data_IF_620165800310
#
_entry.id   IF_620165800310
#
_cell.length_a   1.000
_cell.length_b   1.000
_cell.length_c   1.000
_cell.angle_alpha   90.00
_cell.angle_beta   90.00
_cell.angle_gamma   90.00
#
_symmetry.space_group_name_H-M   'P 1'
#
loop_
_entity.id
_entity.type
_entity.pdbx_description
1 polymer ?
#
# COMPACT_ATOMS: atom_id res chain seq x y z
N UNK A 1 30.23 -28.38 -9.05
CA UNK A 1 30.97 -26.92 -8.30
C UNK A 1 30.37 -26.67 -7.22
N UNK A 2 31.32 -26.34 -6.26
CA UNK A 2 30.52 -25.82 -4.94
C UNK A 2 30.03 -24.35 -4.73
N UNK A 3 29.05 -24.00 -4.35
CA UNK A 3 29.05 -22.63 -4.02
C UNK A 3 30.41 -21.78 -3.30
N UNK A 4 30.52 -20.87 -3.50
CA UNK A 4 30.87 -19.57 -3.23
C UNK A 4 30.70 -18.80 -1.80
N UNK A 5 30.78 -19.45 -0.38
CA UNK A 5 29.99 -18.71 0.69
C UNK A 5 31.95 -17.94 1.00
N UNK A 6 31.35 -16.71 1.00
CA UNK A 6 33.08 -16.35 1.95
C UNK A 6 32.73 -16.14 2.99
N UNK A 7 33.63 -17.13 3.27
CA UNK A 7 33.74 -17.20 5.28
C UNK A 7 34.56 -15.95 6.02
N UNK A 8 33.56 -15.31 6.56
CA UNK A 8 34.53 -13.91 7.29
C UNK A 8 35.13 -15.12 8.61
N UNK A 9 36.34 -14.34 8.23
CA UNK A 9 37.53 -15.01 9.58
C UNK A 9 37.34 -14.07 10.28
N UNK A 10 36.95 -14.46 11.22
CA UNK A 10 37.26 -13.15 12.99
C UNK A 10 38.56 -13.51 12.86
N UNK A 11 39.46 -13.11 12.32
CA UNK A 11 40.91 -12.75 13.11
C UNK A 11 41.01 -12.10 14.23
N UNK A 12 41.21 -13.15 15.64
CA UNK A 12 42.29 -12.43 16.80
C UNK A 12 42.85 -12.04 16.59
N UNK A 13 42.86 -10.46 16.77
CA UNK A 13 44.45 -10.01 16.85
C UNK A 13 44.16 -9.24 18.43
N UNK A 14 44.33 -10.09 19.23
CA UNK A 14 45.30 -9.34 20.63
C UNK A 14 46.79 -8.42 20.46
N UNK A 15 46.22 -7.69 20.57
CA UNK A 15 47.54 -6.78 21.13
C UNK A 15 47.64 -5.36 20.35
N UNK A 16 47.53 -4.47 20.82
CA UNK A 16 48.45 -2.91 21.28
C UNK A 16 47.45 -2.26 21.71
N UNK A 17 47.54 -1.68 23.28
CA UNK A 17 46.80 -0.66 24.13
C UNK A 17 47.81 0.24 23.18
N UNK A 18 47.00 1.49 22.65
CA UNK A 18 47.50 2.35 22.57
C UNK A 18 45.94 3.21 23.84
N UNK A 19 46.17 3.70 25.04
CA UNK A 19 45.34 5.19 25.06
C UNK A 19 45.80 6.19 24.20
N UNK A 20 44.69 6.74 24.12
CA UNK A 20 44.66 8.20 23.21
C UNK A 20 42.86 8.03 23.96
N UNK A 21 43.13 9.15 24.93
CA UNK A 21 41.56 9.51 25.23
C UNK A 21 40.62 10.28 24.13
N UNK A 22 39.70 9.44 23.75
CA UNK A 22 38.21 9.74 22.98
C UNK A 22 37.22 9.35 24.06
N UNK A 23 37.02 10.86 24.36
CA UNK A 23 35.16 10.91 25.69
C UNK A 23 34.55 10.08 24.91
N UNK A 24 33.58 9.57 25.61
CA UNK A 24 32.58 8.83 24.78
C UNK A 24 31.93 9.36 23.41
N UNK A 25 31.96 9.10 22.60
CA UNK A 25 31.25 9.90 21.38
C UNK A 25 29.62 9.38 21.55
N UNK A 26 28.97 10.16 22.16
CA UNK A 26 27.98 10.59 22.44
C UNK A 26 27.27 10.34 20.80
N UNK A 27 26.96 9.23 20.47
CA UNK A 27 25.96 9.04 19.53
C UNK A 27 24.73 9.63 19.39
N UNK A 28 24.70 10.93 19.01
CA UNK A 28 23.28 11.67 18.36
C UNK A 28 22.30 10.41 17.79
N UNK A 29 21.10 10.27 19.19
CA UNK A 29 20.33 9.60 18.25
C UNK A 29 19.60 10.62 17.15
N UNK A 30 19.13 9.91 16.16
CA UNK A 30 18.72 10.46 14.81
C UNK A 30 17.25 10.83 15.13
N UNK A 31 16.70 11.85 15.53
CA UNK A 31 15.47 11.96 15.61
C UNK A 31 15.11 11.11 14.87
N UNK A 32 13.91 9.93 15.36
CA UNK A 32 12.56 9.49 14.55
C UNK A 32 11.84 10.59 14.21
N UNK A 33 11.61 10.76 12.96
CA UNK A 33 10.25 11.15 12.35
C UNK A 33 9.46 10.71 13.19
N UNK A 34 8.57 12.23 14.14
CA UNK A 34 7.36 11.95 14.29
C UNK A 34 6.03 11.64 13.18
N UNK A 35 6.28 9.97 13.26
CA UNK A 35 5.01 9.37 12.33
C UNK A 35 3.75 9.73 12.87
N UNK A 36 3.13 10.57 12.04
CA UNK A 36 1.72 10.98 12.41
C UNK A 36 1.05 10.33 12.75
N UNK A 37 0.67 10.06 13.97
CA UNK A 37 -0.51 9.37 14.61
C UNK A 37 -2.22 9.47 13.45
N UNK A 38 -2.07 8.52 13.06
CA UNK A 38 -3.28 8.86 12.33
C UNK A 38 -4.04 8.09 13.47
N UNK A 39 -5.44 8.81 13.44
CA UNK A 39 -6.60 8.44 14.84
C UNK A 39 -6.84 6.75 14.45
N UNK A 40 -6.80 6.16 15.42
CA UNK A 40 -7.33 4.52 15.04
C UNK A 40 -8.22 4.26 14.14
N UNK A 41 -8.51 4.72 12.95
CA UNK A 41 -9.67 3.70 12.22
C UNK A 41 -9.13 2.30 11.79
N UNK A 42 -9.49 1.90 12.03
CA UNK A 42 -9.79 0.64 11.50
C UNK A 42 -9.75 0.43 9.98
N UNK A 43 -8.84 0.60 9.28
CA UNK A 43 -8.30 0.90 7.76
C UNK A 43 -7.49 -0.30 7.55
N UNK A 44 -7.46 -1.26 6.36
CA UNK A 44 -6.96 -2.59 6.07
C UNK A 44 -6.43 -1.71 4.70
N UNK A 45 -5.26 -1.73 4.37
CA UNK A 45 -4.67 -1.73 2.91
C UNK A 45 -3.97 -2.84 2.53
N UNK A 46 -4.02 -2.75 1.27
CA UNK A 46 -3.71 -3.87 0.33
C UNK A 46 -3.54 -3.71 -1.20
N UNK A 47 -3.13 -4.13 -1.83
CA UNK A 47 -2.63 -3.79 -3.35
C UNK A 47 -3.32 -5.35 -4.24
N UNK A 48 -3.55 -4.77 -5.08
CA UNK A 48 -4.19 -5.47 -5.95
C UNK A 48 -3.84 -5.41 -7.46
N UNK A 49 -3.55 -6.82 -8.40
CA UNK A 49 -3.60 -6.21 -9.80
C UNK A 49 -4.90 -6.13 -10.16
N UNK A 50 -4.94 -5.13 -11.03
CA UNK A 50 -6.61 -5.05 -11.96
C UNK A 50 -6.51 -6.35 -13.18
N UNK A 51 -7.21 -7.12 -13.41
CA UNK A 51 -7.22 -7.66 -14.65
C UNK A 51 -7.98 -7.22 -15.82
N UNK A 52 -7.91 -8.08 -17.03
CA UNK A 52 -8.25 -7.36 -18.32
C UNK A 52 -9.66 -7.03 -18.60
N UNK A 53 -10.29 -7.97 -17.49
CA UNK A 53 -11.98 -7.40 -17.36
C UNK A 53 -12.22 -5.96 -16.24
N UNK A 54 -11.49 -6.08 -15.67
CA UNK A 54 -11.60 -4.90 -14.69
C UNK A 54 -11.84 -5.32 -13.02
N UNK A 55 -11.66 -6.91 -12.90
CA UNK A 55 -11.39 -7.16 -11.52
C UNK A 55 -10.55 -6.91 -10.35
N UNK A 56 -10.68 -6.72 -9.07
CA UNK A 56 -10.32 -6.18 -8.70
C UNK A 56 -10.29 -7.89 -7.84
N UNK A 57 -9.46 -8.96 -7.26
CA UNK A 57 -9.43 -9.72 -6.23
C UNK A 57 -8.28 -9.27 -5.13
N UNK A 58 -8.92 -9.24 -3.90
CA UNK A 58 -8.05 -9.31 -2.58
C UNK A 58 -9.22 -9.46 -1.47
N UNK A 59 -8.45 -11.54 -1.05
CA UNK A 59 -9.29 -11.77 -0.16
C UNK A 59 -9.09 -11.32 1.02
N UNK A 60 -8.52 -10.69 2.16
CA UNK A 60 -8.14 -10.20 3.07
C UNK A 60 -8.78 -8.80 2.64
N UNK A 61 -8.87 -7.85 2.17
CA UNK A 61 -9.63 -6.54 1.94
C UNK A 61 -11.32 -6.96 2.10
N UNK A 62 -11.54 -8.20 1.26
CA UNK A 62 -13.32 -8.54 1.40
C UNK A 62 -13.69 -8.95 2.26
N UNK A 63 -12.67 -9.74 3.17
CA UNK A 63 -12.52 -10.42 4.63
C UNK A 63 -12.73 -9.49 5.49
N UNK A 64 -11.68 -8.59 5.83
CA UNK A 64 -12.18 -7.46 6.92
C UNK A 64 -13.54 -6.47 6.64
N UNK A 65 -13.55 -6.38 5.41
CA UNK A 65 -15.33 -5.62 5.41
C UNK A 65 -16.05 -6.79 5.30
N UNK A 66 -16.07 -7.75 5.98
CA UNK A 66 -17.09 -8.99 5.74
C UNK A 66 -18.10 -9.23 3.89
N UNK A 67 -17.57 -8.25 3.32
CA UNK A 67 -18.51 -8.82 1.70
C UNK A 67 -18.10 -10.14 1.51
N UNK A 68 -19.37 -10.77 0.95
CA UNK A 68 -19.48 -12.19 0.40
C UNK A 68 -19.84 -12.02 -1.23
N UNK A 69 -20.18 -12.83 -1.99
CA UNK A 69 -20.21 -13.12 -3.18
C UNK A 69 -22.10 -12.90 -3.21
N UNK A 70 -22.40 -12.08 -4.55
CA UNK A 70 -23.20 -11.64 -4.65
C UNK A 70 -23.65 -9.92 -3.27
N UNK A 71 -23.38 -9.85 -3.07
CA UNK A 71 -23.20 -8.26 -2.47
C UNK A 71 -23.79 -6.86 -3.93
N UNK A 72 -24.34 -6.48 -3.39
CA UNK A 72 -24.06 -5.37 -4.68
C UNK A 72 -23.56 -4.22 -4.17
N UNK A 73 -23.03 -3.40 -5.00
CA UNK A 73 -21.98 -2.14 -4.91
C UNK A 73 -22.03 -1.43 -5.57
N UNK A 74 -22.06 -0.25 -5.54
CA UNK A 74 -22.06 1.11 -5.78
C UNK A 74 -21.18 2.13 -6.03
N UNK A 75 -20.59 2.55 -7.59
CA UNK A 75 -19.64 3.28 -7.59
C UNK A 75 -19.44 4.83 -7.28
N UNK A 76 -18.73 5.20 -6.80
CA UNK A 76 -18.38 7.14 -7.05
C UNK A 76 -17.30 7.36 -7.45
N UNK A 77 -16.63 8.51 -7.72
CA UNK A 77 -15.29 9.20 -8.15
C UNK A 77 -15.50 10.33 -7.43
N UNK A 78 -14.10 9.93 -6.25
CA UNK A 78 -14.55 11.65 -5.72
C UNK A 78 -12.69 12.06 -5.62
N UNK A 79 -12.47 12.92 -6.31
CA UNK A 79 -10.92 13.52 -6.37
C UNK A 79 -9.73 12.73 -7.24
N UNK A 80 -10.13 11.62 -7.64
CA UNK A 80 -9.75 10.63 -8.56
C UNK A 80 -9.28 9.66 -7.92
N UNK A 81 -10.11 9.30 -6.76
CA UNK A 81 -10.25 7.95 -5.65
C UNK A 81 -11.70 7.29 -6.24
N UNK A 82 -11.86 6.25 -6.24
CA UNK A 82 -13.20 5.22 -6.65
C UNK A 82 -13.58 4.61 -5.22
N UNK A 83 -14.70 5.21 -4.54
CA UNK A 83 -14.85 4.86 -3.67
C UNK A 83 -16.28 3.57 -4.16
N UNK A 84 -15.82 2.39 -3.29
CA UNK A 84 -16.66 1.00 -3.66
C UNK A 84 -17.69 1.58 -2.14
N UNK A 85 -18.76 1.40 -2.43
CA UNK A 85 -20.30 1.08 -1.12
C UNK A 85 -20.81 0.05 -1.34
N UNK A 86 -21.23 -0.60 -0.28
CA UNK A 86 -22.22 -1.71 -0.58
C UNK A 86 -23.55 -1.15 -0.56
N UNK A 87 -24.83 -1.56 -1.14
CA UNK A 87 -25.74 -0.89 -1.29
C UNK A 87 -26.56 -1.81 -2.26
N UNK A 88 -27.92 -1.40 -1.95
CA UNK A 88 -29.08 -2.76 -2.61
C UNK A 88 -29.43 -1.94 -3.52
N UNK A 89 -28.88 -1.54 -3.95
CA UNK A 89 -29.25 -0.55 -5.49
C UNK A 89 -28.80 -0.74 -6.09
N UNK A 90 -27.22 -1.19 -6.21
CA UNK A 90 -25.75 -1.08 -6.63
C UNK A 90 -25.97 -1.66 -7.72
N UNK A 91 -25.56 -1.00 -9.17
CA UNK A 91 -25.56 -1.67 -10.78
C UNK A 91 -24.43 -2.76 -10.61
N UNK A 92 -24.03 -3.04 -9.92
CA UNK A 92 -22.88 -4.60 -9.77
C UNK A 92 -23.00 -5.15 -8.90
N UNK A 93 -23.31 -6.67 -8.62
CA UNK A 93 -23.00 -7.87 -7.53
C UNK A 93 -21.34 -7.69 -7.60
N UNK A 94 -20.61 -8.53 -6.39
CA UNK A 94 -19.16 -8.76 -6.38
C UNK A 94 -19.46 -10.22 -7.04
N UNK A 95 -18.89 -11.29 -7.69
CA UNK A 95 -18.78 -12.54 -8.45
C UNK A 95 -19.06 -13.47 -7.28
N UNK A 96 -18.88 -14.83 -7.97
CA UNK A 96 -18.67 -15.96 -6.72
C UNK A 96 -17.84 -16.06 -6.10
N UNK A 97 -16.47 -15.56 -6.37
CA UNK A 97 -14.91 -15.44 -5.66
C UNK A 97 -15.13 -14.36 -5.01
N UNK A 98 -16.00 -13.40 -4.82
CA UNK A 98 -15.94 -12.44 -4.23
C UNK A 98 -14.87 -11.20 -4.95
N UNK A 99 -15.02 -11.16 -5.96
CA UNK A 99 -14.02 -10.04 -6.88
C UNK A 99 -15.36 -8.72 -7.25
N UNK A 100 -14.63 -7.78 -7.18
CA UNK A 100 -15.14 -6.64 -7.18
C UNK A 100 -14.93 -6.34 -8.83
N UNK A 101 -16.00 -6.10 -9.82
CA UNK A 101 -15.82 -5.54 -11.09
C UNK A 101 -15.86 -4.35 -11.61
N UNK A 102 -15.13 -3.17 -11.58
CA UNK A 102 -14.88 -1.95 -11.73
C UNK A 102 -15.37 -1.87 -13.60
N UNK A 103 -16.85 -1.02 -13.45
CA UNK A 103 -17.36 -0.30 -14.46
C UNK A 103 -16.19 0.29 -15.54
N UNK A 104 -16.43 0.10 -16.71
CA UNK A 104 -15.41 0.50 -17.97
C UNK A 104 -15.46 2.21 -17.44
N UNK A 105 -16.59 2.39 -17.47
CA UNK A 105 -17.06 3.96 -17.08
C UNK A 105 -16.26 4.77 -15.89
N UNK A 106 -15.55 3.96 -14.98
CA UNK A 106 -15.30 4.20 -14.10
C UNK A 106 -13.51 4.04 -14.25
N UNK A 107 -13.11 2.95 -15.10
CA UNK A 107 -12.03 2.75 -15.41
C UNK A 107 -11.36 4.13 -16.44
N UNK A 108 -12.26 4.01 -17.34
CA UNK A 108 -11.82 5.24 -18.00
C UNK A 108 -11.76 6.42 -17.67
N UNK A 109 -12.70 7.32 -16.68
CA UNK A 109 -12.82 8.22 -16.07
C UNK A 109 -11.32 8.35 -14.72
N UNK A 110 -10.71 7.31 -14.32
CA UNK A 110 -9.83 6.97 -13.79
C UNK A 110 -8.25 6.79 -14.46
N UNK A 111 -8.41 7.05 -15.87
CA UNK A 111 -7.20 6.50 -16.45
C UNK A 111 -6.38 5.68 -16.51
N UNK A 112 -7.64 4.50 -15.85
CA UNK A 112 -7.16 2.91 -15.75
C UNK A 112 -7.27 1.79 -17.03
N UNK A 113 -6.09 2.25 -17.51
CA UNK A 113 -5.62 1.69 -18.60
C UNK A 113 -4.94 0.11 -18.48
N UNK A 114 -5.16 -0.95 -19.30
CA UNK A 114 -4.33 -2.36 -18.88
C UNK A 114 -4.81 -3.18 -17.81
N UNK A 115 -3.50 -3.52 -16.92
CA UNK A 115 -3.48 -4.58 -16.19
C UNK A 115 -2.91 -3.66 -14.99
N UNK A 116 -3.11 -2.74 -14.02
CA UNK A 116 -2.49 -1.56 -13.42
C UNK A 116 -2.34 -2.59 -11.80
N UNK A 117 -1.35 -2.33 -11.00
CA UNK A 117 -1.82 -2.36 -9.90
C UNK A 117 -2.32 -1.02 -9.37
N UNK A 118 -3.50 -1.76 -8.37
CA UNK A 118 -4.12 -0.60 -7.40
C UNK A 118 -3.69 -0.25 -5.70
N UNK A 119 -3.69 0.67 -5.28
CA UNK A 119 -3.79 0.38 -4.11
C UNK A 119 -5.35 0.17 -3.21
N UNK A 120 -5.57 -0.54 -2.25
CA UNK A 120 -6.70 -0.71 -1.69
C UNK A 120 -6.72 -0.15 -0.56
N UNK A 121 -7.51 0.57 0.01
CA UNK A 121 -8.05 1.09 1.74
C UNK A 121 -9.25 0.42 2.07
N UNK A 122 -9.94 -0.35 2.72
CA UNK A 122 -10.66 -0.83 3.44
C UNK A 122 -11.46 -0.07 4.58
N UNK A 123 -12.23 0.06 4.65
CA UNK A 123 -12.71 0.81 5.60
C UNK A 123 -14.14 0.03 6.58
N UNK A 124 -13.92 -0.90 7.39
CA UNK A 124 -14.82 -1.81 7.78
C UNK A 124 -16.13 -1.08 7.93
N UNK A 125 -15.82 -0.10 9.62
CA UNK A 125 -17.01 0.78 9.77
C UNK A 125 -17.83 1.47 8.89
N UNK A 126 -17.10 2.11 7.68
CA UNK A 126 -17.68 2.53 7.01
C UNK A 126 -18.97 1.91 5.93
N UNK A 127 -18.52 0.23 5.91
CA UNK A 127 -18.48 -0.32 4.47
C UNK A 127 -18.27 0.27 3.36
N UNK A 128 -16.81 0.31 2.79
CA UNK A 128 -16.26 1.17 2.01
C UNK A 128 -15.33 0.55 1.66
N UNK A 129 -14.95 0.40 0.51
CA UNK A 129 -13.79 0.05 -0.06
C UNK A 129 -13.00 1.22 -1.01
N UNK A 130 -12.07 1.87 -0.65
CA UNK A 130 -11.44 2.67 -1.32
C UNK A 130 -10.48 2.19 -2.62
N UNK A 131 -10.68 2.30 -3.77
CA UNK A 131 -9.34 2.41 -5.11
C UNK A 131 -8.68 3.83 -5.35
N UNK A 132 -7.44 3.22 -5.44
CA UNK A 132 -6.47 4.33 -5.53
C UNK A 132 -5.50 4.08 -6.90
N UNK A 133 -6.12 4.74 -7.91
CA UNK A 133 -5.47 4.72 -9.48
C UNK A 133 -4.04 4.99 -9.69
N UNK A 134 -3.21 4.37 -9.94
CA UNK A 134 -2.00 4.62 -9.90
C UNK A 134 -1.50 5.91 -10.51
N UNK A 135 -1.85 6.97 -11.59
CA UNK A 135 -1.50 7.96 -11.73
C UNK A 135 -1.59 9.17 -10.26
N UNK A 136 -3.50 8.76 -9.54
CA UNK A 136 -3.36 9.31 -8.28
C UNK A 136 -2.47 9.22 -6.91
N UNK A 137 -1.94 7.88 -6.93
CA UNK A 137 -1.07 7.21 -6.12
C UNK A 137 0.26 8.22 -5.96
N UNK A 138 0.65 8.29 -7.48
CA UNK A 138 1.69 8.82 -7.46
C UNK A 138 1.67 10.01 -7.44
N UNK A 139 0.79 10.85 -7.57
CA UNK A 139 0.30 12.19 -7.45
C UNK A 139 0.72 12.53 -5.73
N UNK A 140 -0.26 11.57 -5.02
CA UNK A 140 -0.51 11.89 -3.40
C UNK A 140 1.30 11.74 -2.46
N UNK A 141 2.02 10.50 -3.34
CA UNK A 141 3.18 10.32 -2.88
C UNK A 141 4.30 11.22 -3.05
N UNK A 142 4.53 12.07 -4.06
CA UNK A 142 5.26 13.13 -5.28
C UNK A 142 6.22 13.55 -4.00
N UNK A 143 5.31 14.66 -3.25
CA UNK A 143 6.22 15.32 -2.05
C UNK A 143 6.83 14.66 -1.26
N UNK A 144 6.28 13.71 -0.57
CA UNK A 144 6.93 12.97 0.03
C UNK A 144 7.90 12.42 -0.57
N UNK A 145 7.78 11.81 -1.38
CA UNK A 145 9.50 10.71 -1.97
C UNK A 145 10.17 11.78 -2.33
N UNK A 146 9.85 13.24 -2.97
CA UNK A 146 10.63 14.06 -3.02
C UNK A 146 11.39 14.67 -1.87
N UNK A 147 10.80 14.79 -0.50
CA UNK A 147 11.69 15.18 0.74
C UNK A 147 12.34 14.28 0.88
N UNK A 148 12.17 13.08 0.88
CA UNK A 148 12.55 11.49 1.39
C UNK A 148 14.18 11.34 0.40
N UNK A 149 13.83 11.78 -1.05
CA UNK A 149 14.94 11.31 -1.45
C UNK A 149 15.91 13.01 -1.73
N UNK A 150 15.60 13.46 -1.25
CA UNK A 150 16.78 15.10 -0.87
C UNK A 150 16.43 15.62 -2.60
N UNK A 151 15.18 16.03 -3.34
CA UNK A 151 15.04 16.84 -4.66
C UNK A 151 15.18 15.52 -5.65
N UNK A 152 15.75 14.45 -5.43
CA UNK A 152 16.19 13.87 -6.77
C UNK A 152 14.69 12.89 -7.12
N UNK A 153 14.21 13.11 -7.83
CA UNK A 153 12.96 12.58 -8.76
C UNK A 153 13.06 13.19 -10.07
#
# INVERSE_FOLDING_TARGET
>A
MPPLVPRLSLSDREGQRREAGRGPVQRRSLPLPKVPQLPRRDVVFGMAVLDRSGRIADKAIMESLGWKPGLRVKFAIREGLIVVAADETGSRALDERCHVLLPMRVRRACRIDGTPRVVLAALPGRQRLIVHPPALLGQLTLAVHTAALGGEL
#
